data_IF_981740964272
#
_entry.id   IF_981740964272
#
_cell.length_a   1.000
_cell.length_b   1.000
_cell.length_c   1.000
_cell.angle_alpha   90.00
_cell.angle_beta   90.00
_cell.angle_gamma   90.00
#
_symmetry.space_group_name_H-M   'P 1'
#
loop_
_entity.id
_entity.type
_entity.pdbx_description
1 polymer ?
#
# COMPACT_ATOMS: atom_id res chain seq x y z
N UNK A 1 -44.08 -5.81 14.32
CA UNK A 1 -43.34 -5.49 15.46
C UNK A 1 -41.70 -5.73 15.53
N UNK A 2 -40.85 -6.41 14.69
CA UNK A 2 -39.25 -6.78 14.48
C UNK A 2 -39.02 -5.70 14.06
N UNK A 3 -39.79 -4.53 13.47
CA UNK A 3 -38.87 -3.45 12.67
C UNK A 3 -38.33 -2.48 13.37
N UNK A 4 -39.29 -1.98 14.46
CA UNK A 4 -39.40 -1.18 15.58
C UNK A 4 -38.20 -1.58 16.81
N UNK A 5 -37.45 -3.03 16.82
CA UNK A 5 -36.71 -3.65 17.67
C UNK A 5 -35.46 -3.54 16.63
N UNK A 6 -35.49 -3.74 15.44
CA UNK A 6 -34.22 -3.79 14.24
C UNK A 6 -33.78 -1.97 14.34
N UNK A 7 -34.48 -0.90 14.30
CA UNK A 7 -34.52 0.48 14.13
C UNK A 7 -33.41 0.84 15.43
N UNK A 8 -34.18 0.42 16.60
CA UNK A 8 -33.03 1.06 18.15
C UNK A 8 -32.26 0.00 17.77
N UNK A 9 -32.12 -1.49 17.54
CA UNK A 9 -30.61 -1.96 17.43
C UNK A 9 -29.49 -1.22 16.56
N UNK A 10 -30.01 -0.31 15.56
CA UNK A 10 -29.15 0.23 14.26
C UNK A 10 -28.92 1.77 14.89
N UNK A 11 -29.40 2.29 15.95
CA UNK A 11 -28.90 3.66 16.23
C UNK A 11 -27.84 3.65 16.28
N UNK A 12 -27.21 4.70 15.89
CA UNK A 12 -25.52 5.22 15.78
C UNK A 12 -25.10 4.12 14.68
N UNK A 13 -25.64 3.25 13.95
CA UNK A 13 -25.16 2.57 12.66
C UNK A 13 -25.08 3.30 11.73
N UNK A 14 -23.74 3.97 10.80
CA UNK A 14 -23.87 4.56 9.68
C UNK A 14 -23.11 3.30 8.75
N UNK A 15 -23.84 3.49 7.62
CA UNK A 15 -24.07 3.01 6.60
C UNK A 15 -23.14 3.97 5.26
N UNK A 16 -21.69 2.93 4.95
CA UNK A 16 -20.95 3.54 4.32
C UNK A 16 -20.90 2.86 3.07
N UNK A 17 -20.61 3.40 1.80
CA UNK A 17 -20.74 3.34 0.57
C UNK A 17 -18.96 2.60 0.05
N UNK A 18 -19.09 1.62 -0.70
CA UNK A 18 -17.46 0.98 -0.52
C UNK A 18 -17.79 -0.49 -1.28
N UNK A 19 -16.13 -0.79 -2.02
CA UNK A 19 -16.34 -1.95 -2.42
C UNK A 19 -15.33 -3.32 -1.36
N UNK A 20 -16.02 -4.28 -1.27
CA UNK A 20 -15.19 -5.57 -0.71
C UNK A 20 -14.34 -6.02 -1.53
N UNK A 21 -13.24 -5.93 -1.25
CA UNK A 21 -12.19 -6.53 -2.18
C UNK A 21 -11.61 -8.22 -1.17
N UNK A 22 -11.44 -8.90 -1.81
CA UNK A 22 -10.91 -9.86 -1.20
C UNK A 22 -8.97 -10.29 -2.24
N UNK A 23 -8.57 -10.61 -0.61
CA UNK A 23 -6.90 -10.64 -1.09
C UNK A 23 -6.57 -12.30 -0.84
N UNK A 24 -5.86 -12.33 -2.19
CA UNK A 24 -5.36 -14.26 -2.16
C UNK A 24 -4.07 -13.98 -1.69
N UNK A 25 -3.14 -13.20 -1.63
CA UNK A 25 -1.95 -12.93 -1.50
C UNK A 25 -1.49 -12.21 -0.07
N UNK A 26 -0.64 -12.71 0.85
CA UNK A 26 -0.62 -12.03 1.71
C UNK A 26 0.03 -10.81 1.74
N UNK A 27 0.83 -10.63 0.42
CA UNK A 27 1.90 -9.23 0.30
C UNK A 27 0.63 -8.40 -0.33
N UNK A 28 -0.35 -8.91 -1.09
CA UNK A 28 -1.48 -7.56 -1.17
C UNK A 28 -2.37 -7.17 -0.14
N UNK A 29 -2.64 -8.06 0.82
CA UNK A 29 -2.95 -7.44 2.04
C UNK A 29 -2.08 -6.66 2.61
N UNK A 30 -0.78 -6.87 3.05
CA UNK A 30 -0.21 -6.64 3.82
C UNK A 30 0.20 -4.81 3.10
N UNK A 31 0.09 -4.85 1.90
CA UNK A 31 0.10 -3.68 1.13
C UNK A 31 -0.89 -2.87 0.94
N UNK A 32 -1.98 -3.12 1.51
CA UNK A 32 -3.28 -2.40 1.40
C UNK A 32 -3.75 -1.88 3.20
N UNK A 33 -3.12 -2.99 3.76
CA UNK A 33 -2.81 -2.37 5.28
C UNK A 33 -1.78 -1.10 5.37
N UNK A 34 -0.99 -1.19 4.54
CA UNK A 34 0.57 -0.59 5.18
C UNK A 34 -0.24 1.16 4.17
N UNK A 35 -1.05 1.11 3.33
CA UNK A 35 -1.60 2.07 2.13
C UNK A 35 -2.76 2.50 3.46
N UNK A 36 -3.52 1.98 3.71
CA UNK A 36 -4.78 2.19 4.96
C UNK A 36 -4.28 2.92 6.14
N UNK A 37 -2.58 2.90 6.60
CA UNK A 37 -1.90 3.86 7.67
C UNK A 37 -1.29 4.90 7.29
N UNK A 38 -1.19 5.18 5.96
CA UNK A 38 -1.03 6.77 5.78
C UNK A 38 -1.93 7.51 5.74
N UNK A 39 -1.32 8.34 6.36
CA UNK A 39 -1.97 9.87 6.97
C UNK A 39 -2.84 10.02 5.68
N UNK A 40 -2.75 10.21 4.71
CA UNK A 40 -3.79 10.25 3.01
C UNK A 40 -5.15 9.26 3.38
N UNK A 41 -4.78 8.41 3.58
CA UNK A 41 -5.93 7.38 2.91
C UNK A 41 -5.80 6.46 5.20
N UNK A 42 -5.99 7.19 6.17
CA UNK A 42 -6.18 6.90 7.20
C UNK A 42 -7.78 6.32 7.09
N UNK A 43 -7.90 5.10 7.59
CA UNK A 43 -9.61 4.79 7.81
C UNK A 43 -10.12 4.35 6.53
N UNK A 44 -9.53 4.37 4.91
CA UNK A 44 -10.13 4.22 3.93
C UNK A 44 -10.20 2.27 3.52
N UNK A 45 -9.20 1.57 4.56
CA UNK A 45 -9.89 0.16 4.12
C UNK A 45 -9.76 -0.56 5.98
N UNK A 46 -10.94 -1.06 5.77
CA UNK A 46 -11.27 -1.79 7.23
C UNK A 46 -11.35 -3.66 7.13
N UNK A 47 -10.36 -3.94 7.45
CA UNK A 47 -10.82 -5.56 7.61
C UNK A 47 -12.08 -6.83 8.46
N UNK A 48 -12.23 -6.89 7.89
CA UNK A 48 -13.50 -8.09 8.68
C UNK A 48 -13.17 -9.49 8.05
N UNK A 49 -13.33 -10.33 9.38
CA UNK A 49 -13.01 -11.63 8.84
C UNK A 49 -14.49 -12.05 8.27
N UNK A 50 -14.45 -13.23 7.67
CA UNK A 50 -15.55 -13.78 7.61
C UNK A 50 -15.63 -14.98 8.19
N UNK A 51 -16.33 -14.91 9.31
CA UNK A 51 -16.76 -15.98 9.96
C UNK A 51 -17.19 -17.10 9.64
N UNK A 52 -16.13 -17.85 9.54
CA UNK A 52 -15.64 -19.53 9.72
C UNK A 52 -17.28 -19.66 8.71
N UNK A 53 -17.75 -19.53 7.28
CA UNK A 53 -18.23 -20.84 6.30
C UNK A 53 -17.39 -22.18 6.19
N UNK A 54 -17.52 -23.20 6.25
CA UNK A 54 -17.01 -24.09 5.41
C UNK A 54 -16.31 -24.26 4.23
N UNK A 55 -16.98 -23.19 3.46
CA UNK A 55 -16.71 -23.30 2.09
C UNK A 55 -15.65 -22.21 1.62
N UNK A 56 -15.30 -21.39 2.42
CA UNK A 56 -14.56 -20.25 2.74
C UNK A 56 -12.91 -20.65 3.02
N UNK A 57 -11.93 -20.51 1.67
CA UNK A 57 -10.93 -20.78 2.37
C UNK A 57 -10.12 -19.86 3.27
N UNK A 58 -9.67 -20.66 4.37
CA UNK A 58 -8.95 -19.94 6.08
C UNK A 58 -7.87 -18.82 5.66
N UNK A 59 -7.33 -18.60 3.53
CA UNK A 59 -6.58 -17.68 3.95
C UNK A 59 -7.58 -16.42 2.82
N UNK A 60 -8.72 -16.12 2.63
CA UNK A 60 -8.72 -15.42 1.76
C UNK A 60 -9.46 -14.37 3.02
N UNK A 61 -9.14 -13.03 3.06
CA UNK A 61 -8.78 -12.14 4.29
C UNK A 61 -9.70 -11.45 3.50
N UNK A 62 -11.18 -10.62 3.85
CA UNK A 62 -11.94 -9.58 2.91
C UNK A 62 -11.71 -8.49 3.77
N UNK A 63 -11.93 -6.98 2.70
CA UNK A 63 -10.98 -6.00 2.87
C UNK A 63 -12.40 -4.77 2.63
N UNK A 64 -12.81 -3.92 3.22
CA UNK A 64 -13.85 -3.22 2.80
C UNK A 64 -12.64 -1.77 2.49
N UNK A 65 -13.08 -0.96 1.02
CA UNK A 65 -12.60 0.52 0.56
C UNK A 65 -13.91 1.38 0.56
N UNK A 66 -13.65 1.84 1.28
CA UNK A 66 -14.68 3.28 1.62
C UNK A 66 -14.54 4.05 0.08
N UNK A 67 -15.86 4.07 -0.34
CA UNK A 67 -15.71 4.54 -1.96
C UNK A 67 -15.23 6.56 -1.75
N UNK A 68 -15.05 7.31 -0.88
CA UNK A 68 -14.17 8.15 -0.88
C UNK A 68 -12.38 8.31 -0.77
N UNK A 69 -12.39 7.20 -0.48
CA UNK A 69 -10.65 6.50 -0.80
C UNK A 69 -10.55 5.75 -1.74
N UNK A 70 -11.22 5.22 -2.71
CA UNK A 70 -11.04 4.15 -3.79
C UNK A 70 -10.17 4.88 -4.59
N UNK A 71 -10.07 5.91 -5.24
CA UNK A 71 -9.31 6.80 -6.23
C UNK A 71 -7.66 6.75 -5.49
N UNK A 72 -7.83 7.22 -4.28
CA UNK A 72 -6.38 7.79 -3.48
C UNK A 72 -5.79 6.36 -3.66
N UNK A 73 -6.27 5.25 -2.93
CA UNK A 73 -6.09 3.51 -2.65
C UNK A 73 -5.82 2.86 -3.88
N UNK A 74 -6.50 3.34 -5.33
CA UNK A 74 -6.41 2.89 -6.76
C UNK A 74 -4.45 3.14 -7.26
N UNK A 75 -4.53 4.61 -6.93
CA UNK A 75 -3.57 5.36 -7.06
C UNK A 75 -2.48 4.69 -6.46
N UNK A 76 -2.74 4.65 -5.00
CA UNK A 76 -1.18 4.42 -4.30
C UNK A 76 -0.86 2.49 -4.27
N UNK A 77 -1.94 2.03 -4.79
CA UNK A 77 -1.51 0.64 -5.42
C UNK A 77 -0.87 0.49 -6.55
N UNK A 78 -1.24 1.33 -7.18
CA UNK A 78 -0.40 1.45 -8.86
C UNK A 78 0.88 1.58 -8.41
N UNK A 79 1.14 2.90 -7.72
CA UNK A 79 2.59 3.45 -6.99
C UNK A 79 3.52 2.13 -6.80
N UNK A 80 3.00 1.34 -5.62
CA UNK A 80 3.20 0.07 -5.06
C UNK A 80 3.60 -1.09 -6.48
N UNK A 81 2.48 -1.50 -7.37
CA UNK A 81 2.63 -2.08 -8.19
C UNK A 81 3.72 -1.65 -9.26
N UNK A 82 3.96 -0.75 -9.68
CA UNK A 82 4.70 0.06 -10.49
C UNK A 82 5.15 1.53 -10.17
N UNK A 83 6.56 1.42 -9.62
CA UNK A 83 7.29 2.41 -8.67
C UNK A 83 7.81 3.16 -9.87
N UNK A 84 8.18 2.82 -11.03
CA UNK A 84 8.73 3.49 -12.04
C UNK A 84 7.67 4.49 -13.15
N UNK A 85 6.57 3.80 -12.96
CA UNK A 85 5.33 4.25 -14.22
C UNK A 85 5.37 5.87 -13.44
N UNK A 86 4.99 6.37 -12.20
CA UNK A 86 5.08 7.71 -12.21
C UNK A 86 6.07 8.53 -12.65
N UNK A 87 7.40 8.31 -13.06
CA UNK A 87 8.28 9.12 -13.84
C UNK A 87 8.01 9.28 -15.27
N UNK A 88 7.05 8.79 -15.93
CA UNK A 88 6.45 8.95 -17.06
C UNK A 88 5.97 10.18 -17.18
N UNK A 89 4.77 11.16 -16.24
CA UNK A 89 4.02 12.35 -16.52
C UNK A 89 4.70 13.46 -15.69
N UNK A 90 5.70 13.09 -14.92
CA UNK A 90 6.28 14.48 -14.33
C UNK A 90 7.80 14.63 -14.51
N UNK A 91 8.36 14.09 -14.97
CA UNK A 91 9.75 14.02 -15.80
C UNK A 91 9.97 15.13 -16.64
N UNK A 92 9.07 15.48 -17.37
CA UNK A 92 8.93 16.64 -18.53
C UNK A 92 8.87 18.00 -17.33
N UNK A 93 8.93 17.88 -16.33
CA UNK A 93 8.91 18.98 -15.35
C UNK A 93 10.10 18.98 -14.41
N UNK A 94 11.43 18.70 -14.40
CA UNK A 94 12.52 19.08 -13.75
C UNK A 94 12.34 18.46 -12.09
N UNK A 95 13.53 17.55 -12.77
CA UNK A 95 14.48 17.35 -11.20
C UNK A 95 15.47 16.71 -11.43
N UNK A 96 16.61 17.41 -11.70
CA UNK A 96 18.20 16.96 -11.38
C UNK A 96 18.19 16.17 -10.42
N UNK A 97 17.77 15.09 -9.71
CA UNK A 97 18.18 14.43 -8.06
C UNK A 97 19.47 13.64 -8.85
N UNK A 98 20.33 14.66 -8.94
CA UNK A 98 22.07 13.90 -9.33
C UNK A 98 22.16 12.74 -7.99
N UNK A 99 21.99 11.76 -8.76
CA UNK A 99 22.36 10.41 -7.16
C UNK A 99 24.22 10.42 -7.50
N UNK A 100 24.48 11.54 -6.10
CA UNK A 100 25.95 11.73 -5.48
C UNK A 100 26.18 10.02 -4.79
N UNK A 101 26.75 9.12 -5.12
CA UNK A 101 27.21 7.90 -4.22
C UNK A 101 28.36 8.22 -3.49
N UNK A 102 27.94 8.87 -3.00
CA UNK A 102 29.27 9.10 -1.48
C UNK A 102 29.31 7.60 -0.89
N UNK A 103 30.56 6.98 -0.38
CA UNK A 103 31.05 5.91 0.38
C UNK A 103 31.47 5.07 -0.61
N UNK A 104 32.62 4.44 -0.86
CA UNK A 104 33.19 3.55 -0.95
C UNK A 104 34.83 4.08 -0.66
N UNK A 105 35.19 4.44 0.66
CA UNK A 105 36.84 4.93 0.57
C UNK A 105 37.61 3.03 1.11
N UNK A 106 38.28 2.50 -0.13
CA UNK A 106 39.22 1.21 -0.16
C UNK A 106 39.43 1.30 -1.69
N UNK A 107 40.74 1.29 -1.98
CA UNK A 107 42.43 0.51 -1.43
C UNK A 107 43.23 1.99 -2.07
N UNK A 108 44.44 1.93 -0.87
CA UNK A 108 45.34 2.37 -0.73
C UNK A 108 46.69 1.02 -1.53
N UNK A 109 47.11 1.57 -2.64
CA UNK A 109 48.00 1.28 -3.17
C UNK A 109 49.15 1.95 -3.96
N UNK A 110 49.89 2.44 -3.25
CA UNK A 110 51.42 3.30 -4.14
C UNK A 110 51.95 2.26 -4.10
N UNK A 111 52.25 1.67 -5.80
CA UNK A 111 53.14 1.03 -5.91
C UNK A 111 54.11 2.10 -6.65
N UNK A 112 55.29 2.05 -5.33
CA UNK A 112 56.95 2.53 -6.01
C UNK A 112 57.21 1.33 -6.73
N UNK A 113 57.56 1.50 -7.43
CA UNK A 113 58.39 0.54 -8.31
C UNK A 113 59.52 1.06 -9.56
N UNK A 114 60.80 1.96 -8.27
CA UNK A 114 61.77 2.38 -9.05
C UNK A 114 62.43 1.17 -8.78
N UNK A 115 62.64 0.63 -9.97
CA UNK A 115 63.46 -0.43 -10.81
C UNK A 115 65.25 0.34 -10.91
N UNK A 116 65.82 -0.06 -10.02
CA UNK A 116 67.25 -0.34 -9.80
C UNK A 116 67.79 -0.77 -11.33
N UNK A 117 68.83 -0.44 -12.22
CA UNK A 117 69.55 -0.62 -13.04
C UNK A 117 70.27 0.25 -13.76
#
# INVERSE_FOLDING_TARGET
>A
MADVQLKALLTGVEAERGATVTCRDPSALEMLLRISNSDANRGSVSVFFQNTSAASSPAAQMLFINEKYAKSVEEEVQLWLDPFKTTAVEVTAGSERKRARADSESDDFESEMDSDA
#
